data_IF_234044659693
#
_entry.id   IF_234044659693
#
_cell.length_a   1.000
_cell.length_b   1.000
_cell.length_c   1.000
_cell.angle_alpha   90.00
_cell.angle_beta   90.00
_cell.angle_gamma   90.00
#
_symmetry.space_group_name_H-M   'P 1'
#
loop_
_entity.id
_entity.type
_entity.pdbx_description
1 polymer ?
#
# COMPACT_ATOMS: atom_id res chain seq x y z
N UNK A 1 -46.70 26.77 38.76
CA UNK A 1 -45.40 25.60 38.53
C UNK A 1 -44.52 26.42 37.56
N UNK A 2 -43.10 26.99 37.95
CA UNK A 2 -42.14 27.62 36.73
C UNK A 2 -41.83 25.97 35.68
N UNK A 3 -41.85 26.36 34.64
CA UNK A 3 -41.24 25.23 33.28
C UNK A 3 -40.05 24.85 33.82
N UNK A 4 -39.29 25.50 34.39
CA UNK A 4 -37.90 25.61 34.85
C UNK A 4 -38.08 24.22 35.32
N UNK A 5 -38.79 24.34 36.37
CA UNK A 5 -38.36 23.10 37.28
C UNK A 5 -38.42 21.53 36.92
N UNK A 6 -39.50 21.19 35.74
CA UNK A 6 -39.85 20.07 35.33
C UNK A 6 -38.77 19.25 34.31
N UNK A 7 -37.50 20.51 34.24
CA UNK A 7 -36.29 20.04 33.28
C UNK A 7 -36.02 19.15 33.91
N UNK A 8 -35.89 19.05 35.66
CA UNK A 8 -34.53 18.31 36.66
C UNK A 8 -34.76 17.15 36.68
N UNK A 9 -36.09 16.54 36.71
CA UNK A 9 -36.43 15.29 37.03
C UNK A 9 -36.20 14.47 36.31
N UNK A 10 -35.12 14.62 35.36
CA UNK A 10 -34.32 13.59 34.59
C UNK A 10 -33.13 12.63 34.88
N UNK A 11 -32.28 13.25 35.65
CA UNK A 11 -30.97 12.40 36.50
C UNK A 11 -29.92 13.11 36.99
N UNK A 12 -30.14 13.05 38.71
CA UNK A 12 -29.56 13.70 39.23
C UNK A 12 -28.31 14.11 39.02
N UNK A 13 -27.83 15.12 38.69
CA UNK A 13 -26.17 15.11 37.79
C UNK A 13 -25.70 14.77 36.37
N UNK A 14 -26.55 14.88 35.68
CA UNK A 14 -26.08 14.83 34.11
C UNK A 14 -26.56 16.09 33.36
N UNK A 15 -25.05 17.23 33.47
CA UNK A 15 -25.22 18.34 33.16
C UNK A 15 -25.51 17.76 31.29
N UNK A 16 -27.06 18.04 30.97
CA UNK A 16 -27.59 17.39 29.54
C UNK A 16 -26.33 17.93 28.25
N UNK A 17 -25.86 19.50 28.54
CA UNK A 17 -24.29 19.60 27.79
C UNK A 17 -23.53 18.93 27.70
N UNK A 18 -23.00 18.05 28.83
CA UNK A 18 -22.04 17.82 29.18
C UNK A 18 -21.80 16.45 27.84
N UNK A 19 -23.20 15.07 28.31
CA UNK A 19 -23.35 14.23 27.05
C UNK A 19 -23.02 14.62 25.90
N UNK A 20 -23.60 15.83 24.97
CA UNK A 20 -23.73 16.01 23.56
C UNK A 20 -21.69 16.23 23.36
N UNK A 21 -21.49 17.16 24.41
CA UNK A 21 -19.52 17.17 24.27
C UNK A 21 -19.12 16.23 23.98
N UNK A 22 -19.06 15.25 25.16
CA UNK A 22 -18.27 14.14 24.88
C UNK A 22 -18.80 13.34 23.61
N UNK A 23 -19.73 12.93 23.21
CA UNK A 23 -20.34 12.14 22.23
C UNK A 23 -19.32 13.04 20.52
N UNK A 24 -20.12 13.99 20.79
CA UNK A 24 -19.34 14.84 19.41
C UNK A 24 -17.30 14.73 19.55
N UNK A 25 -16.79 14.57 21.01
CA UNK A 25 -15.13 14.70 20.81
C UNK A 25 -14.71 13.55 20.75
N UNK A 26 -15.67 12.45 20.66
CA UNK A 26 -15.56 11.02 20.53
C UNK A 26 -15.59 11.14 19.44
N UNK A 27 -16.12 11.11 18.61
CA UNK A 27 -16.32 11.07 16.79
C UNK A 27 -15.36 12.61 16.44
N UNK A 28 -15.18 12.97 17.04
CA UNK A 28 -14.04 13.93 16.12
C UNK A 28 -12.57 13.26 16.47
N UNK A 29 -12.52 12.33 17.40
CA UNK A 29 -11.30 11.54 17.78
C UNK A 29 -11.64 10.31 16.76
N UNK A 30 -12.63 9.46 16.68
CA UNK A 30 -12.50 8.89 15.28
C UNK A 30 -12.68 8.83 13.92
N UNK A 31 -12.77 10.15 13.86
CA UNK A 31 -12.54 10.81 12.40
C UNK A 31 -10.87 11.24 12.10
N UNK A 32 -10.68 11.71 13.06
CA UNK A 32 -8.99 11.74 13.51
C UNK A 32 -8.15 10.45 12.88
N UNK A 33 -8.44 9.25 13.60
CA UNK A 33 -7.98 8.43 13.30
C UNK A 33 -8.67 7.94 12.36
N UNK A 34 -9.61 7.78 11.23
CA UNK A 34 -9.82 7.09 10.32
C UNK A 34 -9.07 8.26 9.08
N UNK A 35 -8.58 9.69 8.79
CA UNK A 35 -8.46 10.25 8.31
C UNK A 35 -6.81 9.60 8.81
N UNK A 36 -6.11 9.36 9.75
CA UNK A 36 -4.92 8.82 9.95
C UNK A 36 -4.39 7.74 8.80
N UNK A 37 -5.86 6.56 9.01
CA UNK A 37 -5.93 5.55 8.49
C UNK A 37 -5.96 5.51 6.78
N UNK A 38 -6.76 6.50 6.42
CA UNK A 38 -6.70 6.75 4.96
C UNK A 38 -5.35 6.99 4.39
N UNK A 39 -4.38 8.46 5.24
CA UNK A 39 -3.51 8.75 4.76
C UNK A 39 -2.47 7.54 4.82
N UNK A 40 -2.16 6.22 5.44
CA UNK A 40 -1.27 5.50 5.54
C UNK A 40 -1.51 4.40 4.09
N UNK A 41 -2.92 4.19 3.91
CA UNK A 41 -3.62 3.24 2.68
C UNK A 41 -2.92 3.86 1.68
N UNK A 42 -2.92 5.59 1.24
CA UNK A 42 -2.17 6.18 0.38
C UNK A 42 -0.89 5.91 0.44
N UNK A 43 -0.15 6.42 1.22
CA UNK A 43 1.42 5.95 1.27
C UNK A 43 1.74 4.47 0.68
N UNK A 44 0.77 3.66 1.09
CA UNK A 44 1.35 2.18 0.74
C UNK A 44 1.08 2.05 -0.52
N UNK A 45 -0.60 2.38 -0.70
CA UNK A 45 -0.34 2.37 -2.44
C UNK A 45 0.46 2.72 -3.52
N UNK A 46 1.24 3.62 -2.77
CA UNK A 46 2.06 4.90 -3.63
C UNK A 46 3.71 3.89 -3.73
N UNK A 47 3.48 3.27 -2.59
CA UNK A 47 4.76 2.19 -1.99
C UNK A 47 4.99 0.92 -3.01
N UNK A 48 3.18 0.69 -2.98
CA UNK A 48 3.49 -0.49 -3.64
C UNK A 48 3.67 -0.33 -5.51
N UNK A 49 2.91 0.42 -5.99
CA UNK A 49 3.02 1.00 -7.29
C UNK A 49 4.08 1.58 -7.50
N UNK A 50 4.82 2.43 -7.04
CA UNK A 50 6.56 2.17 -7.24
C UNK A 50 7.45 1.09 -7.31
N UNK A 51 7.38 0.06 -6.61
CA UNK A 51 7.81 -1.20 -6.43
C UNK A 51 7.28 -2.06 -7.46
N UNK A 52 5.88 -2.26 -8.07
CA UNK A 52 5.77 -2.94 -8.64
C UNK A 52 6.45 -2.16 -10.32
N UNK A 53 6.17 -0.93 -10.60
CA UNK A 53 7.02 0.07 -11.93
C UNK A 53 8.82 -0.49 -11.40
N UNK A 54 9.19 -0.58 -10.52
CA UNK A 54 10.52 -1.54 -10.11
C UNK A 54 10.68 -2.61 -10.66
N UNK A 55 10.01 -3.43 -10.49
CA UNK A 55 10.06 -5.01 -10.79
C UNK A 55 10.08 -4.55 -12.52
N UNK A 56 9.11 -4.11 -13.12
CA UNK A 56 8.78 -4.58 -14.77
C UNK A 56 9.49 -3.53 -15.24
N UNK A 57 10.34 -2.75 -14.99
CA UNK A 57 11.09 -2.06 -15.87
C UNK A 57 12.71 -2.36 -15.76
N UNK A 58 13.36 -2.08 -16.68
CA UNK A 58 14.73 -2.37 -16.87
C UNK A 58 15.76 -3.28 -16.25
N UNK A 59 15.42 -4.17 -15.06
CA UNK A 59 15.84 -5.45 -15.12
C UNK A 59 15.54 -6.63 -15.97
N UNK A 60 14.14 -7.04 -15.53
CA UNK A 60 13.78 -8.01 -15.93
C UNK A 60 13.69 -7.80 -17.77
N UNK A 61 13.51 -6.82 -18.70
CA UNK A 61 13.99 -6.31 -19.92
C UNK A 61 15.31 -7.38 -20.26
N UNK A 62 16.30 -6.32 -19.65
CA UNK A 62 17.87 -7.07 -19.30
C UNK A 62 18.09 -8.41 -19.39
N UNK A 63 17.18 -9.16 -18.88
CA UNK A 63 17.51 -10.62 -18.12
C UNK A 63 17.38 -11.06 -19.22
N UNK A 64 15.67 -10.60 -19.50
CA UNK A 64 14.77 -11.88 -20.83
C UNK A 64 16.35 -10.98 -22.28
N UNK A 65 16.21 -10.31 -22.12
CA UNK A 65 17.46 -10.11 -23.90
C UNK A 65 18.77 -10.93 -23.38
N UNK A 66 19.23 -11.19 -22.55
CA UNK A 66 20.62 -11.53 -21.90
C UNK A 66 19.92 -13.49 -22.61
N UNK A 67 18.60 -13.28 -21.43
CA UNK A 67 18.51 -15.23 -21.78
C UNK A 67 18.53 -15.74 -23.18
N UNK A 68 17.93 -14.89 -23.88
CA UNK A 68 17.63 -14.89 -25.66
C UNK A 68 19.09 -14.81 -25.95
N UNK A 69 19.99 -13.69 -25.65
CA UNK A 69 21.83 -14.31 -26.34
C UNK A 69 21.96 -15.28 -26.12
N UNK A 70 22.03 -15.79 -24.88
CA UNK A 70 22.44 -17.00 -24.19
C UNK A 70 22.38 -18.39 -25.15
N UNK A 71 20.80 -18.39 -25.48
CA UNK A 71 19.68 -19.46 -26.03
C UNK A 71 20.33 -19.47 -27.68
N UNK A 72 20.55 -18.03 -28.44
CA UNK A 72 20.69 -18.26 -29.50
C UNK A 72 22.37 -18.52 -29.77
N UNK A 73 23.27 -18.18 -28.83
CA UNK A 73 24.22 -18.38 -28.58
C UNK A 73 24.76 -20.07 -28.30
N UNK A 74 23.53 -20.95 -28.04
CA UNK A 74 23.54 -21.78 -27.50
C UNK A 74 23.35 -22.70 -28.80
N UNK A 75 22.28 -22.18 -29.30
CA UNK A 75 21.12 -23.03 -30.44
C UNK A 75 22.65 -23.18 -31.87
N UNK A 76 23.20 -22.04 -32.11
CA UNK A 76 24.17 -21.85 -33.06
C UNK A 76 25.76 -23.00 -32.52
N UNK A 77 25.73 -23.33 -31.57
CA UNK A 77 26.64 -24.05 -31.27
C UNK A 77 26.38 -25.36 -31.62
N UNK A 78 25.10 -26.11 -31.11
CA UNK A 78 24.47 -27.09 -31.43
C UNK A 78 24.33 -27.21 -33.02
N UNK A 79 24.01 -26.48 -33.88
CA UNK A 79 24.28 -26.55 -35.30
C UNK A 79 25.24 -26.55 -35.76
N UNK A 80 26.71 -25.99 -35.39
CA UNK A 80 27.98 -26.54 -35.36
C UNK A 80 28.12 -27.56 -35.25
N UNK A 81 28.04 -28.36 -33.61
CA UNK A 81 28.53 -29.40 -33.59
C UNK A 81 27.53 -30.78 -33.80
N UNK A 82 26.09 -30.61 -34.74
CA UNK A 82 25.43 -31.71 -35.22
C UNK A 82 25.27 -31.18 -36.41
N UNK A 83 25.46 -30.57 -37.52
CA UNK A 83 25.36 -29.85 -38.47
C UNK A 83 26.20 -30.85 -39.46
N UNK A 84 25.14 -30.36 -40.68
CA UNK A 84 26.18 -31.25 -42.39
C UNK A 84 27.65 -30.73 -42.10
N UNK A 85 28.09 -29.88 -42.21
CA UNK A 85 30.07 -29.72 -41.60
C UNK A 85 30.08 -29.30 -40.61
N UNK A 86 30.56 -30.00 -39.83
CA UNK A 86 30.82 -29.82 -38.08
C UNK A 86 32.25 -29.01 -38.18
N UNK A 87 32.37 -27.34 -38.01
CA UNK A 87 33.73 -26.83 -37.83
C UNK A 87 33.85 -27.00 -36.51
N UNK A 88 34.34 -27.68 -35.94
CA UNK A 88 35.29 -28.21 -34.43
C UNK A 88 35.53 -26.68 -34.03
N UNK A 89 36.78 -26.01 -34.59
CA UNK A 89 37.35 -24.63 -34.11
C UNK A 89 36.11 -23.41 -33.83
N UNK A 90 35.19 -23.37 -34.58
CA UNK A 90 34.00 -22.34 -34.13
C UNK A 90 32.98 -22.78 -33.38
N UNK A 91 32.53 -24.53 -33.18
CA UNK A 91 31.99 -24.66 -32.06
C UNK A 91 32.65 -24.87 -30.76
N UNK A 92 33.46 -24.88 -30.29
CA UNK A 92 34.36 -24.64 -29.35
C UNK A 92 34.60 -23.32 -28.66
N UNK A 93 34.34 -22.06 -29.61
CA UNK A 93 34.24 -20.75 -28.84
C UNK A 93 32.69 -20.62 -28.38
N UNK A 94 31.33 -21.13 -29.27
CA UNK A 94 30.12 -20.69 -28.79
C UNK A 94 29.77 -21.18 -27.39
N UNK A 95 29.73 -22.53 -26.85
CA UNK A 95 29.90 -22.59 -25.76
C UNK A 95 30.12 -21.53 -24.80
N UNK A 96 31.38 -20.74 -24.56
CA UNK A 96 31.98 -20.12 -23.94
C UNK A 96 31.41 -18.99 -23.85
N UNK A 97 30.49 -17.78 -25.32
CA UNK A 97 29.78 -17.11 -25.23
C UNK A 97 28.44 -17.60 -24.78
N UNK A 98 27.65 -18.36 -24.63
CA UNK A 98 26.73 -18.62 -24.35
C UNK A 98 26.91 -18.50 -22.75
N UNK A 99 27.71 -19.74 -22.48
CA UNK A 99 28.20 -19.71 -20.49
C UNK A 99 28.18 -18.11 -20.23
N UNK A 100 29.02 -16.95 -21.11
CA UNK A 100 28.92 -15.89 -20.39
C UNK A 100 28.40 -14.72 -20.35
N UNK A 101 27.01 -15.34 -21.02
CA UNK A 101 25.54 -14.46 -21.25
C UNK A 101 24.84 -15.41 -20.44
N UNK A 102 24.80 -16.55 -20.29
CA UNK A 102 24.05 -17.04 -19.00
C UNK A 102 24.39 -16.52 -17.48
N UNK A 103 25.56 -16.83 -17.62
CA UNK A 103 26.10 -16.11 -16.02
C UNK A 103 25.51 -14.61 -16.01
N UNK A 104 25.80 -13.74 -16.99
CA UNK A 104 25.24 -12.35 -17.03
C UNK A 104 23.87 -12.13 -16.70
N UNK A 105 22.88 -13.19 -16.80
CA UNK A 105 21.82 -13.56 -17.22
C UNK A 105 21.50 -13.75 -15.88
N UNK A 106 22.24 -14.64 -14.74
CA UNK A 106 21.59 -15.25 -13.92
C UNK A 106 21.79 -14.17 -12.44
N UNK A 107 22.93 -13.05 -13.13
CA UNK A 107 23.00 -11.88 -11.92
C UNK A 107 21.75 -11.29 -12.14
N UNK A 108 20.84 -10.53 -12.91
CA UNK A 108 19.82 -10.08 -13.40
C UNK A 108 18.83 -10.28 -13.19
N UNK A 109 18.92 -11.84 -12.51
CA UNK A 109 17.47 -12.84 -12.47
C UNK A 109 17.84 -12.74 -10.91
N UNK A 110 18.66 -12.79 -10.14
CA UNK A 110 18.55 -12.72 -8.59
C UNK A 110 18.05 -11.09 -8.73
N UNK A 111 18.65 -10.18 -8.94
CA UNK A 111 18.06 -8.98 -9.33
C UNK A 111 16.95 -8.78 -9.21
N UNK A 112 16.31 -8.86 -10.34
CA UNK A 112 14.83 -9.18 -10.71
C UNK A 112 14.10 -9.67 -9.89
N UNK A 113 14.26 -11.52 -9.37
CA UNK A 113 13.56 -11.98 -7.92
C UNK A 113 13.45 -10.89 -6.68
N UNK A 114 14.38 -10.56 -6.07
CA UNK A 114 15.01 -9.27 -5.09
C UNK A 114 13.87 -8.02 -5.20
N UNK A 115 13.65 -7.85 -6.44
CA UNK A 115 12.80 -6.33 -6.66
C UNK A 115 11.29 -7.00 -6.54
N UNK A 116 10.95 -8.04 -7.51
CA UNK A 116 9.32 -8.96 -7.40
C UNK A 116 9.19 -9.47 -5.89
N UNK A 117 10.21 -9.70 -5.09
CA UNK A 117 9.66 -10.15 -3.60
C UNK A 117 9.34 -8.80 -2.95
N UNK A 118 10.28 -8.04 -3.05
CA UNK A 118 10.11 -6.43 -2.24
C UNK A 118 8.32 -5.53 -2.88
N UNK A 119 8.57 -5.72 -4.24
CA UNK A 119 6.83 -5.22 -5.09
C UNK A 119 6.07 -6.14 -4.45
N UNK A 120 5.51 -7.73 -4.04
CA UNK A 120 5.15 -8.29 -3.44
C UNK A 120 4.68 -7.71 -2.12
N UNK A 121 6.04 -8.00 -1.16
CA UNK A 121 5.65 -7.23 0.01
C UNK A 121 5.01 -5.76 0.49
N UNK A 122 5.33 -5.14 -0.60
CA UNK A 122 4.57 -4.22 -0.40
C UNK A 122 3.13 -3.86 -1.25
N UNK A 123 2.84 -5.01 -2.12
CA UNK A 123 1.17 -5.25 -1.86
C UNK A 123 0.61 -5.73 -0.76
N UNK A 124 1.25 -6.63 -0.32
CA UNK A 124 0.36 -7.02 1.11
C UNK A 124 0.66 -6.21 2.24
N UNK A 125 1.66 -5.16 2.36
CA UNK A 125 1.48 -4.15 3.51
C UNK A 125 0.39 -3.23 3.07
N UNK A 126 0.12 -2.97 1.65
CA UNK A 126 -1.09 -1.77 1.31
C UNK A 126 -2.29 -2.81 1.41
N UNK A 127 -2.21 -3.95 1.31
CA UNK A 127 -3.76 -4.63 1.45
C UNK A 127 -3.91 -4.56 3.00
N UNK A 128 -2.93 -5.16 3.75
CA UNK A 128 -2.84 -4.99 5.10
C UNK A 128 -3.51 -3.17 5.57
N UNK A 129 -3.05 -2.38 5.32
CA UNK A 129 -3.26 -1.20 5.38
C UNK A 129 -5.13 -1.05 4.94
N UNK A 130 -5.37 -1.04 3.94
CA UNK A 130 -6.70 -0.90 3.41
C UNK A 130 -7.62 -2.40 4.49
N UNK A 131 -7.19 -3.10 4.73
CA UNK A 131 -8.01 -4.19 5.98
C UNK A 131 -8.64 -3.19 7.32
N UNK A 132 -7.29 -2.24 7.48
CA UNK A 132 -7.48 -1.73 8.85
C UNK A 132 -8.35 -0.47 8.58
N UNK A 133 -8.12 0.11 7.58
CA UNK A 133 -8.90 1.06 7.39
C UNK A 133 -10.53 0.57 7.09
N UNK A 134 -10.97 -0.32 6.47
CA UNK A 134 -11.89 -1.05 6.17
C UNK A 134 -12.58 -1.24 7.81
N UNK A 135 -12.01 -2.06 8.77
CA UNK A 135 -12.28 -2.69 9.70
C UNK A 135 -12.68 -1.03 11.11
N UNK A 136 -11.76 -0.16 10.46
CA UNK A 136 -12.36 0.94 11.59
C UNK A 136 -13.03 1.41 10.91
N UNK A 137 -13.60 2.12 10.04
CA UNK A 137 -14.95 2.58 9.23
C UNK A 137 -16.25 1.83 9.86
N UNK A 138 -15.88 0.29 9.75
CA UNK A 138 -16.85 -0.82 9.91
C UNK A 138 -17.10 -0.65 11.33
N UNK A 139 -16.22 -0.10 12.30
CA UNK A 139 -16.52 -0.25 13.79
C UNK A 139 -16.85 0.98 14.17
N UNK A 140 -16.86 2.25 13.56
CA UNK A 140 -17.35 3.65 13.64
C UNK A 140 -18.80 3.56 13.24
N UNK A 141 -19.11 2.56 12.12
CA UNK A 141 -20.25 2.85 11.91
C UNK A 141 -21.45 2.46 12.56
N UNK A 142 -20.99 1.07 13.57
CA UNK A 142 -21.67 0.15 14.52
C UNK A 142 -21.28 1.43 15.50
N UNK A 143 -20.47 2.22 16.19
CA UNK A 143 -20.73 3.06 17.42
C UNK A 143 -21.56 4.12 17.20
N UNK A 144 -21.69 4.62 16.26
CA UNK A 144 -22.30 5.99 15.87
C UNK A 144 -23.90 5.78 15.21
N UNK A 145 -24.22 4.56 14.92
CA UNK A 145 -25.41 3.96 13.63
C UNK A 145 -26.78 4.63 14.91
N UNK A 146 -27.25 5.32 14.00
CA UNK A 146 -28.11 6.20 15.08
C UNK A 146 -28.35 7.35 15.95
N UNK A 147 -26.92 7.96 15.65
CA UNK A 147 -26.52 9.32 16.21
C UNK A 147 -26.65 10.15 15.28
N UNK A 148 -27.24 11.36 15.07
CA UNK A 148 -27.53 12.20 13.96
C UNK A 148 -26.13 12.82 13.75
N UNK A 149 -25.41 12.21 13.41
CA UNK A 149 -24.36 12.38 12.78
C UNK A 149 -23.27 13.30 11.87
N UNK A 150 -25.01 14.02 10.82
CA UNK A 150 -24.78 14.75 10.02
C UNK A 150 -24.70 16.23 10.59
N UNK A 151 -25.62 16.14 12.37
CA UNK A 151 -25.43 17.61 13.02
C UNK A 151 -24.20 17.71 13.57
N UNK A 152 -23.72 16.44 13.84
CA UNK A 152 -22.43 16.24 15.08
C UNK A 152 -21.22 16.92 13.75
N UNK A 153 -21.32 16.46 12.73
CA UNK A 153 -20.03 16.56 11.62
C UNK A 153 -20.27 18.16 10.93
N UNK A 154 -21.19 18.47 11.08
CA UNK A 154 -21.33 20.41 10.85
C UNK A 154 -20.78 21.29 12.36
N UNK A 155 -21.08 20.81 13.50
CA UNK A 155 -20.69 21.38 14.46
C UNK A 155 -19.37 21.58 15.01
N UNK A 156 -18.56 20.21 14.47
CA UNK A 156 -17.13 19.73 14.22
C UNK A 156 -15.74 20.03 13.74
N UNK A 157 -16.87 20.45 12.32
CA UNK A 157 -15.53 21.32 11.32
C UNK A 157 -15.77 23.02 12.22
N UNK A 158 -16.55 23.82 12.58
CA UNK A 158 -16.35 24.59 13.64
C UNK A 158 -15.33 24.56 14.54
N UNK A 159 -16.33 23.58 15.33
CA UNK A 159 -14.79 23.58 16.50
C UNK A 159 -13.29 23.36 16.77
N UNK A 160 -13.45 22.18 15.63
CA UNK A 160 -11.86 21.62 14.77
C UNK A 160 -11.35 22.50 14.56
N UNK A 161 -11.32 23.41 14.05
CA UNK A 161 -10.72 24.77 13.79
C UNK A 161 -10.17 25.37 14.64
N UNK A 162 -11.11 25.40 15.57
CA UNK A 162 -10.85 26.39 17.26
C UNK A 162 -10.42 25.97 17.74
N UNK A 163 -10.25 24.60 18.40
CA UNK A 163 -9.15 23.91 18.86
C UNK A 163 -7.73 23.91 18.14
N UNK A 164 -7.20 23.52 16.93
CA UNK A 164 -6.24 24.00 16.39
C UNK A 164 -5.50 25.54 16.80
N UNK A 165 -6.31 26.39 16.48
CA UNK A 165 -6.12 27.70 17.08
C UNK A 165 -5.73 27.82 18.42
N UNK A 166 -6.30 27.45 19.02
CA UNK A 166 -5.85 27.03 20.79
C UNK A 166 -4.61 26.69 21.02
N UNK A 167 -3.90 25.69 20.66
CA UNK A 167 -2.64 25.08 20.59
C UNK A 167 -1.43 25.73 20.04
N UNK A 168 -1.87 26.54 19.00
CA UNK A 168 -0.75 27.49 18.74
C UNK A 168 -0.36 28.82 19.08
N UNK A 169 -1.82 29.69 20.12
CA UNK A 169 -1.51 30.58 20.77
C UNK A 169 -0.98 29.94 22.14
#
# INVERSE_FOLDING_TARGET
MNDNELMHYGVLGMKWGVHRGRVAQSYGKAVAKRNKLDKRVEVAKAKAQKATVKANTGVSAKYKKLQATADKYQRKADKKKYGFIPNQKKAAKLPVKADRAQFKANKYKDKSERRDMKAGKAQTDYIRAQRKAQKWVKQMDKTFKGKNISQISKKHKDSGKNYVKRRVA
#
